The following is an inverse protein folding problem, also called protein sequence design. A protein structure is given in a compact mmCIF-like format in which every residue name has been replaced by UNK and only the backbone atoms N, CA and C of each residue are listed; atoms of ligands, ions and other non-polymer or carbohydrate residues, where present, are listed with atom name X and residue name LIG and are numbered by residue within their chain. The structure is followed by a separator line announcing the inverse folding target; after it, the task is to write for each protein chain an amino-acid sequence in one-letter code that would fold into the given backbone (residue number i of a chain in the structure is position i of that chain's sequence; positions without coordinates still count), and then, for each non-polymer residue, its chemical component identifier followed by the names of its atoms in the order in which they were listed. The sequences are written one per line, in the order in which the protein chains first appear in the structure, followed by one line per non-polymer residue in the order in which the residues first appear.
data_IF_742734049485
#
_entry.id   IF_742734049485
#
_cell.length_a   1.000
_cell.length_b   1.000
_cell.length_c   1.000
_cell.angle_alpha   90.00
_cell.angle_beta   90.00
_cell.angle_gamma   90.00
#
_symmetry.space_group_name_H-M   'P 1'
#
loop_
_entity.id
_entity.type
_entity.pdbx_description
1 polymer ?
#
# COMPACT_ATOMS: atom_id res chain seq x y z
N UNK A 1 -4.88 18.87 -49.89
CA UNK A 1 -4.96 17.64 -48.49
C UNK A 1 -4.85 18.35 -47.49
N UNK A 2 -6.20 17.37 -47.36
CA UNK A 2 -6.62 17.63 -45.70
C UNK A 2 -6.17 16.55 -44.75
N UNK A 3 -5.41 16.88 -43.91
CA UNK A 3 -5.05 15.93 -42.66
C UNK A 3 -6.46 15.99 -41.65
N UNK A 4 -6.64 14.53 -41.52
CA UNK A 4 -7.90 14.36 -40.39
C UNK A 4 -7.06 13.89 -39.21
N UNK A 5 -7.20 15.30 -38.31
CA UNK A 5 -6.65 15.08 -36.93
C UNK A 5 -8.08 14.03 -36.56
N UNK A 6 -7.72 12.57 -36.08
CA UNK A 6 -8.91 12.00 -34.65
C UNK A 6 -8.37 12.78 -33.21
N UNK A 7 -9.45 13.16 -32.75
CA UNK A 7 -9.78 13.71 -31.64
C UNK A 7 -10.04 12.09 -30.72
N UNK A 8 -9.30 11.98 -30.14
CA UNK A 8 -9.04 10.78 -28.99
C UNK A 8 -9.64 11.79 -27.69
N UNK A 9 -11.13 11.32 -27.45
CA UNK A 9 -11.95 11.90 -26.46
C UNK A 9 -11.60 11.00 -24.88
N UNK A 10 -10.43 12.10 -24.17
CA UNK A 10 -10.08 11.37 -22.74
C UNK A 10 -11.40 12.42 -22.21
N UNK A 11 -12.23 11.07 -21.85
CA UNK A 11 -13.27 12.13 -20.35
C UNK A 11 -12.36 12.20 -19.28
N UNK A 12 -12.72 13.19 -18.71
CA UNK A 12 -12.07 13.85 -17.46
C UNK A 12 -13.24 14.02 -16.98
N UNK A 13 -13.34 13.24 -15.95
CA UNK A 13 -14.60 13.56 -14.93
C UNK A 13 -13.83 14.27 -13.91
N UNK A 14 -14.60 15.69 -13.75
CA UNK A 14 -14.47 16.84 -12.92
C UNK A 14 -15.73 15.96 -11.63
N UNK A 15 -14.70 15.91 -10.90
CA UNK A 15 -15.57 15.49 -9.29
C UNK A 15 -15.69 17.12 -8.89
N UNK A 16 -16.57 17.69 -9.04
CA UNK A 16 -16.77 19.03 -8.37
C UNK A 16 -17.06 18.62 -7.04
N UNK A 17 -16.42 18.87 -5.58
CA UNK A 17 -16.67 18.69 -4.35
C UNK A 17 -17.07 19.86 -4.00
N UNK A 18 -18.85 19.95 -3.85
CA UNK A 18 -19.25 21.06 -3.17
C UNK A 18 -20.67 21.14 -2.76
N UNK A 19 -21.02 20.20 -1.99
CA UNK A 19 -22.13 19.94 -0.94
C UNK A 19 -22.06 19.74 0.49
N UNK A 20 -21.65 20.79 1.33
CA UNK A 20 -22.20 21.17 2.50
C UNK A 20 -23.33 20.43 3.26
N UNK A 21 -24.03 19.58 3.31
CA UNK A 21 -25.80 19.17 4.00
C UNK A 21 -25.96 18.73 5.33
N UNK A 22 -25.19 19.77 6.55
CA UNK A 22 -25.52 19.59 7.49
C UNK A 22 -27.23 19.00 7.61
N UNK A 23 -27.03 17.61 7.76
CA UNK A 23 -28.08 16.98 8.77
C UNK A 23 -28.38 16.36 9.99
N UNK A 24 -28.95 17.34 11.39
CA UNK A 24 -29.04 17.04 12.50
C UNK A 24 -29.42 15.34 12.90
N UNK A 25 -28.23 14.34 13.82
CA UNK A 25 -28.40 13.15 14.02
C UNK A 25 -29.61 13.14 14.39
N UNK A 26 -30.81 11.83 14.11
CA UNK A 26 -31.67 11.67 15.15
C UNK A 26 -30.90 10.55 15.29
N UNK A 27 -31.13 9.97 16.87
CA UNK A 27 -30.14 8.92 17.19
C UNK A 27 -31.57 7.69 17.13
N UNK A 28 -31.88 6.90 16.10
CA UNK A 28 -32.17 5.90 15.73
C UNK A 28 -31.24 4.63 16.68
N UNK A 29 -31.62 4.17 18.04
CA UNK A 29 -31.11 2.48 18.05
C UNK A 29 -31.84 1.67 17.26
N UNK A 30 -31.30 1.58 15.76
CA UNK A 30 -31.43 0.51 15.06
C UNK A 30 -30.34 -0.42 15.00
N UNK A 31 -30.32 -1.52 15.18
CA UNK A 31 -29.46 -2.76 15.22
C UNK A 31 -28.54 -2.52 14.30
N UNK A 32 -27.02 -2.00 14.16
CA UNK A 32 -26.25 -1.82 13.09
C UNK A 32 -26.41 -2.94 11.74
N UNK A 33 -26.68 -2.95 11.30
CA UNK A 33 -26.79 -4.12 9.97
C UNK A 33 -25.24 -3.72 9.47
N UNK A 34 -24.84 -5.01 9.51
CA UNK A 34 -22.79 -5.29 9.27
C UNK A 34 -23.29 -5.23 7.34
N UNK A 35 -23.16 -4.37 7.11
CA UNK A 35 -22.96 -4.18 5.83
C UNK A 35 -22.27 -5.14 5.02
N UNK A 36 -22.75 -5.79 3.73
CA UNK A 36 -22.69 -6.85 3.26
C UNK A 36 -21.76 -6.58 2.40
N UNK A 37 -20.67 -6.21 2.20
CA UNK A 37 -19.64 -6.10 1.23
C UNK A 37 -19.65 -7.27 0.24
N UNK A 38 -19.95 -7.16 -1.09
CA UNK A 38 -20.31 -8.60 -2.01
C UNK A 38 -18.70 -8.80 -2.15
N UNK A 39 -18.64 -10.13 -2.66
CA UNK A 39 -17.59 -10.86 -2.84
C UNK A 39 -16.14 -10.55 -4.02
N UNK A 40 -15.22 -10.31 -3.99
CA UNK A 40 -14.47 -10.07 -5.31
C UNK A 40 -14.21 -8.54 -5.61
N UNK A 41 -14.59 -7.33 -4.30
CA UNK A 41 -14.41 -6.17 -3.97
C UNK A 41 -13.53 -5.81 -3.78
N UNK A 42 -12.69 -6.73 -2.39
CA UNK A 42 -11.93 -6.19 -1.79
C UNK A 42 -10.97 -6.94 -2.26
N UNK A 43 -10.44 -7.48 -3.56
CA UNK A 43 -9.35 -8.22 -4.23
C UNK A 43 -9.16 -7.22 -5.31
N UNK A 44 -7.87 -8.06 -6.30
CA UNK A 44 -7.50 -7.34 -7.56
C UNK A 44 -8.64 -7.71 -8.70
N UNK A 45 -8.64 -6.73 -9.19
CA UNK A 45 -9.43 -6.46 -10.80
C UNK A 45 -8.62 -7.17 -11.41
N UNK A 46 -9.67 -7.73 -12.90
CA UNK A 46 -9.28 -8.28 -13.92
C UNK A 46 -8.25 -7.28 -14.58
N UNK A 47 -6.91 -7.43 -14.99
CA UNK A 47 -5.99 -8.97 -15.59
C UNK A 47 -5.33 -9.34 -14.23
N UNK A 48 -4.75 -8.54 -13.18
CA UNK A 48 -4.19 -8.79 -11.96
C UNK A 48 -4.71 -10.19 -11.23
N UNK A 49 -6.00 -10.76 -11.18
CA UNK A 49 -6.66 -11.46 -10.22
C UNK A 49 -6.64 -12.68 -11.36
N UNK A 50 -6.02 -12.78 -12.21
CA UNK A 50 -5.68 -13.80 -12.75
C UNK A 50 -4.32 -14.24 -13.16
N UNK A 51 -3.31 -13.05 -12.56
CA UNK A 51 -1.58 -13.19 -12.66
C UNK A 51 -1.77 -14.57 -11.62
N UNK A 52 -0.67 -15.44 -11.95
CA UNK A 52 0.07 -16.46 -11.12
C UNK A 52 1.35 -16.14 -10.34
N UNK A 53 1.03 -16.55 -9.16
CA UNK A 53 2.91 -15.82 -8.51
C UNK A 53 3.78 -16.79 -9.25
N UNK A 54 5.00 -15.32 -9.30
CA UNK A 54 5.91 -15.19 -10.32
C UNK A 54 5.57 -14.65 -11.49
N UNK A 55 3.70 -14.26 -12.17
CA UNK A 55 3.60 -13.93 -13.32
C UNK A 55 3.74 -12.41 -13.22
N UNK A 56 3.94 -11.98 -14.50
CA UNK A 56 4.43 -10.23 -14.67
C UNK A 56 3.51 -9.68 -15.22
N UNK A 57 3.03 -8.40 -15.72
CA UNK A 57 2.16 -7.59 -16.29
C UNK A 57 2.45 -6.55 -16.63
N UNK A 58 3.19 -6.32 -17.56
CA UNK A 58 3.97 -4.50 -17.72
C UNK A 58 2.74 -3.67 -18.03
N UNK A 59 2.64 -2.54 -17.66
CA UNK A 59 1.65 -1.24 -17.53
C UNK A 59 2.71 0.37 -17.39
N UNK A 60 2.18 1.36 -17.55
CA UNK A 60 2.39 2.06 -17.38
C UNK A 60 1.82 3.22 -16.68
N UNK A 61 1.77 4.59 -16.30
CA UNK A 61 1.59 5.26 -16.15
C UNK A 61 2.01 6.79 -16.06
N UNK A 62 1.41 7.95 -15.98
CA UNK A 62 1.21 9.05 -16.76
C UNK A 62 2.28 10.14 -15.35
N UNK A 63 3.25 10.87 -16.09
CA UNK A 63 3.75 11.42 -15.18
C UNK A 63 2.76 12.86 -14.69
N UNK A 64 2.51 13.31 -13.74
CA UNK A 64 1.10 14.78 -13.52
C UNK A 64 1.17 15.93 -14.53
N UNK A 65 2.79 16.10 -14.41
CA UNK A 65 3.01 17.56 -15.23
C UNK A 65 3.50 17.74 -16.23
N UNK A 66 3.87 16.22 -17.15
CA UNK A 66 3.77 16.60 -18.36
C UNK A 66 3.19 15.32 -18.96
N UNK A 67 2.29 15.67 -20.15
CA UNK A 67 1.35 15.00 -20.73
C UNK A 67 2.09 13.84 -21.71
N UNK A 68 3.21 14.45 -22.14
CA UNK A 68 4.03 12.75 -23.25
C UNK A 68 5.01 12.26 -22.18
N UNK A 69 5.37 12.29 -20.70
CA UNK A 69 5.87 11.36 -20.22
C UNK A 69 5.10 9.75 -19.38
N UNK A 70 5.39 9.00 -19.93
CA UNK A 70 4.96 8.09 -18.89
C UNK A 70 6.46 7.20 -18.38
N UNK A 71 5.77 6.47 -17.26
CA UNK A 71 6.77 5.58 -16.75
C UNK A 71 6.51 3.91 -16.73
N UNK A 72 7.18 3.50 -17.20
CA UNK A 72 6.69 2.04 -17.87
C UNK A 72 7.47 1.13 -16.27
N UNK A 73 6.41 0.41 -15.72
CA UNK A 73 6.63 -0.29 -14.69
C UNK A 73 6.55 -1.69 -14.99
N UNK A 74 6.31 -2.71 -13.93
CA UNK A 74 5.73 -4.06 -14.34
C UNK A 74 5.34 -4.03 -12.93
N UNK A 75 4.08 -5.32 -12.81
CA UNK A 75 3.64 -5.59 -11.57
C UNK A 75 3.65 -7.18 -11.53
N UNK A 76 4.29 -7.71 -10.46
CA UNK A 76 4.60 -9.02 -10.62
C UNK A 76 3.81 -9.67 -9.30
N UNK A 77 2.84 -10.87 -9.34
CA UNK A 77 2.08 -10.99 -8.44
C UNK A 77 3.37 -11.97 -7.39
N UNK A 78 3.21 -11.23 -5.98
CA UNK A 78 4.01 -12.38 -4.87
C UNK A 78 3.67 -13.47 -4.27
N UNK A 79 2.73 -13.01 -3.88
CA UNK A 79 1.34 -13.80 -2.93
C UNK A 79 -0.01 -13.75 -3.35
N UNK A 80 -0.72 -14.77 -3.06
CA UNK A 80 -1.91 -15.04 -3.16
C UNK A 80 -2.72 -15.00 -2.05
N UNK A 81 -2.53 -14.89 -0.79
CA UNK A 81 -3.08 -14.63 0.39
C UNK A 81 -1.75 -14.00 1.51
N UNK A 82 -1.96 -12.75 1.36
CA UNK A 82 -2.68 -11.63 0.89
C UNK A 82 -2.41 -11.48 -0.41
N UNK A 83 -3.11 -11.16 -1.49
CA UNK A 83 -2.67 -10.49 -2.29
C UNK A 83 -1.92 -9.32 -2.25
N UNK A 84 -0.68 -10.00 -2.60
CA UNK A 84 0.30 -9.93 -2.34
C UNK A 84 0.79 -9.09 -3.93
N UNK A 85 1.06 -7.63 -4.83
CA UNK A 85 1.71 -7.15 -5.47
C UNK A 85 2.94 -6.64 -5.37
N UNK A 86 4.14 -6.73 -6.46
CA UNK A 86 5.50 -5.58 -6.09
C UNK A 86 5.85 -5.02 -7.54
N UNK A 87 5.57 -3.92 -7.78
CA UNK A 87 5.56 -2.85 -8.55
C UNK A 87 7.35 -2.24 -8.72
N UNK A 88 7.77 -2.94 -10.08
CA UNK A 88 9.06 -2.74 -10.29
C UNK A 88 9.08 -1.42 -11.64
N UNK A 89 10.41 -0.56 -10.78
CA UNK A 89 10.30 0.73 -11.24
C UNK A 89 8.75 1.57 -11.06
N UNK A 90 8.15 1.52 -10.06
CA UNK A 90 7.33 2.14 -10.30
C UNK A 90 7.16 4.05 -10.23
N UNK A 91 8.35 4.26 -9.21
CA UNK A 91 8.75 5.48 -9.01
C UNK A 91 9.86 5.19 -9.77
N UNK A 92 10.06 6.71 -10.54
CA UNK A 92 11.66 7.02 -10.74
C UNK A 92 12.60 7.57 -9.44
N UNK A 93 13.83 7.61 -10.16
CA UNK A 93 14.97 8.28 -8.88
C UNK A 93 14.88 9.50 -8.83
N UNK A 94 14.15 10.49 -9.70
CA UNK A 94 13.98 11.54 -9.79
C UNK A 94 12.74 11.95 -8.72
N UNK A 95 11.40 11.41 -9.00
CA UNK A 95 10.31 11.09 -7.81
C UNK A 95 11.03 10.37 -6.28
N UNK A 96 11.55 9.43 -6.05
CA UNK A 96 11.59 9.42 -4.93
C UNK A 96 12.41 10.38 -4.00
N UNK A 97 13.10 10.72 -4.93
CA UNK A 97 14.14 12.11 -4.50
C UNK A 97 13.07 13.52 -4.04
N UNK A 98 12.31 13.53 -4.95
CA UNK A 98 11.21 14.68 -4.52
C UNK A 98 10.48 14.45 -3.45
N UNK A 99 10.03 13.09 -3.15
CA UNK A 99 9.16 12.31 -2.02
C UNK A 99 10.21 12.78 -0.76
N UNK A 100 11.78 12.13 -0.85
CA UNK A 100 12.01 12.54 0.16
C UNK A 100 12.51 13.95 0.39
N UNK A 101 12.62 15.07 -0.44
CA UNK A 101 12.62 16.89 0.32
C UNK A 101 11.48 16.69 0.58
N UNK A 102 10.03 16.61 -0.16
CA UNK A 102 9.00 17.03 0.55
C UNK A 102 8.84 16.71 2.03
N UNK A 103 9.70 15.50 2.23
CA UNK A 103 9.31 14.80 4.02
C UNK A 103 9.91 15.88 4.49
N UNK A 104 11.47 16.28 4.23
CA UNK A 104 12.65 17.09 4.85
C UNK A 104 12.11 18.40 5.13
N UNK A 105 11.82 18.76 4.32
CA UNK A 105 10.92 20.20 3.93
C UNK A 105 9.72 20.47 4.89
N UNK A 106 8.66 19.51 4.82
CA UNK A 106 7.23 19.59 5.73
C UNK A 106 8.24 18.94 7.70
N UNK A 107 9.21 19.03 7.36
CA UNK A 107 9.59 18.86 9.13
C UNK A 107 9.23 17.53 9.48
N UNK A 108 9.91 16.57 9.56
CA UNK A 108 9.88 15.27 10.03
C UNK A 108 10.14 14.74 11.85
N UNK A 109 8.79 14.34 12.34
CA UNK A 109 8.54 13.89 13.57
C UNK A 109 9.09 12.73 14.41
N UNK A 110 9.81 12.84 15.39
CA UNK A 110 9.73 10.95 16.13
C UNK A 110 8.20 10.88 15.82
N UNK A 111 8.47 9.24 15.20
CA UNK A 111 7.12 8.80 14.87
C UNK A 111 6.24 8.02 16.04
N UNK A 112 5.23 8.24 16.57
CA UNK A 112 4.77 7.52 17.63
C UNK A 112 3.26 7.31 17.21
N UNK A 113 2.65 5.81 17.76
CA UNK A 113 1.70 5.28 17.88
C UNK A 113 0.40 6.14 17.99
N UNK A 114 -0.67 5.62 17.66
CA UNK A 114 -1.61 6.02 17.89
C UNK A 114 -2.15 6.80 19.49
N UNK A 115 -1.64 6.21 20.83
CA UNK A 115 -1.10 6.69 21.89
C UNK A 115 -0.34 7.91 21.70
N UNK A 116 -0.21 9.34 22.05
CA UNK A 116 0.46 10.58 22.00
C UNK A 116 1.43 9.97 23.14
N UNK A 117 3.00 10.23 22.13
CA UNK A 117 4.18 9.56 23.23
C UNK A 117 4.56 8.35 23.31
N UNK A 118 4.00 7.14 22.90
CA UNK A 118 4.07 5.87 22.87
C UNK A 118 5.04 5.27 21.56
N UNK A 119 5.97 5.17 21.18
CA UNK A 119 7.46 4.93 20.34
C UNK A 119 7.29 3.41 20.33
N UNK A 120 6.89 2.60 20.99
CA UNK A 120 7.38 1.09 21.69
C UNK A 120 7.02 0.44 19.93
N UNK A 121 5.66 0.79 19.00
CA UNK A 121 5.81 -0.33 18.02
C UNK A 121 6.41 0.23 16.85
N UNK A 122 7.25 1.62 17.17
CA UNK A 122 8.22 1.76 16.03
C UNK A 122 9.18 2.31 17.01
N UNK A 123 10.62 2.03 16.31
CA UNK A 123 12.12 2.11 16.90
C UNK A 123 13.03 3.02 15.97
N UNK A 124 13.39 3.83 16.60
CA UNK A 124 14.14 4.71 15.93
C UNK A 124 13.58 5.39 13.92
N UNK A 125 12.69 5.64 14.47
CA UNK A 125 11.89 5.98 13.20
C UNK A 125 11.52 8.19 13.18
N UNK A 126 11.64 8.43 12.46
CA UNK A 126 10.81 9.86 12.49
C UNK A 126 9.88 9.26 11.04
N UNK A 127 8.80 10.47 10.78
CA UNK A 127 7.54 10.69 10.05
C UNK A 127 7.29 12.12 9.56
N UNK A 128 7.08 12.10 8.52
CA UNK A 128 6.46 13.35 7.63
C UNK A 128 5.42 12.44 6.90
N UNK A 129 4.11 13.68 7.00
CA UNK A 129 2.82 13.28 6.21
C UNK A 129 2.30 14.33 5.17
N UNK A 130 1.92 14.05 3.81
CA UNK A 130 2.15 14.82 2.97
C UNK A 130 0.71 14.83 2.55
N UNK A 131 0.24 15.78 2.02
CA UNK A 131 -1.37 16.00 1.71
C UNK A 131 -1.60 14.80 0.16
N UNK A 132 -2.43 14.03 -0.05
CA UNK A 132 -2.55 13.14 -1.18
C UNK A 132 -3.71 14.08 -1.99
N UNK A 133 -4.03 15.31 -1.76
CA UNK A 133 -4.88 16.02 -2.44
C UNK A 133 -5.23 17.20 -1.58
N UNK A 134 -6.08 18.02 -2.57
CA UNK A 134 -6.74 19.48 -1.91
C UNK A 134 -5.23 20.47 -2.40
N UNK A 135 -5.55 21.68 -2.10
CA UNK A 135 -4.30 22.95 -2.73
C UNK A 135 -3.28 22.73 -2.24
N UNK A 136 -2.90 21.82 -1.32
CA UNK A 136 -1.20 21.51 -0.22
C UNK A 136 -1.07 20.56 -0.69
N UNK A 137 -1.50 19.93 -1.59
CA UNK A 137 -1.20 18.49 -1.96
C UNK A 137 -0.23 18.79 -3.42
N UNK A 138 0.62 17.65 -3.02
CA UNK A 138 1.52 17.34 -4.17
C UNK A 138 0.95 17.20 -5.55
N UNK A 139 1.08 17.26 -6.61
CA UNK A 139 0.77 16.88 -8.23
C UNK A 139 1.75 14.94 -7.93
N UNK A 140 2.67 15.07 -7.98
CA UNK A 140 2.97 14.00 -7.93
C UNK A 140 2.55 12.98 -7.07
N UNK A 141 1.92 13.29 -5.53
CA UNK A 141 1.63 12.53 -4.58
C UNK A 141 0.30 12.16 -5.67
N UNK A 142 -0.81 12.48 -5.87
CA UNK A 142 -2.06 12.85 -6.31
C UNK A 142 -2.08 12.17 -7.48
N UNK A 143 -0.92 11.65 -8.40
CA UNK A 143 -0.82 11.30 -9.52
C UNK A 143 -0.85 9.75 -8.90
N UNK A 144 0.08 9.49 -8.33
CA UNK A 144 0.13 7.89 -7.23
C UNK A 144 -1.03 7.48 -7.22
N UNK A 145 -1.45 8.50 -6.51
CA UNK A 145 -3.20 8.39 -5.87
C UNK A 145 -3.82 7.71 -7.16
N UNK A 146 -4.06 8.40 -8.21
CA UNK A 146 -4.28 8.33 -9.33
C UNK A 146 -4.57 6.64 -9.91
N UNK A 147 -3.24 6.41 -10.04
CA UNK A 147 -2.50 5.14 -10.94
C UNK A 147 -2.86 4.19 -9.89
N UNK A 148 -2.61 4.16 -8.75
CA UNK A 148 -3.31 3.06 -8.05
C UNK A 148 -4.53 2.61 -7.83
N UNK A 149 -5.27 4.00 -7.82
CA UNK A 149 -6.36 3.25 -7.94
C UNK A 149 -7.32 2.86 -9.06
N UNK A 150 -6.75 3.11 -10.20
CA UNK A 150 -7.04 2.69 -11.57
C UNK A 150 -6.42 1.14 -11.80
N UNK A 151 -5.56 0.96 -11.36
CA UNK A 151 -4.94 -0.48 -11.12
C UNK A 151 -5.36 -1.36 -10.29
N UNK A 152 -5.66 -1.15 -9.06
CA UNK A 152 -6.20 -1.93 -7.79
C UNK A 152 -7.63 -2.10 -7.51
N UNK A 153 -7.65 -0.36 -7.93
CA UNK A 153 -9.35 -0.37 -6.82
C UNK A 153 -10.43 -0.03 -7.58
N UNK A 154 -10.07 0.21 -9.49
CA UNK A 154 -11.33 0.72 -9.77
C UNK A 154 -12.40 0.13 -9.45
N UNK A 155 -13.20 -1.41 -9.14
CA UNK A 155 -14.00 -2.41 -8.80
C UNK A 155 -14.62 -1.76 -7.08
N UNK A 156 -14.15 -1.39 -6.41
CA UNK A 156 -13.57 -1.20 -5.19
C UNK A 156 -14.84 0.66 -5.29
N UNK A 157 -14.00 1.57 -6.00
CA UNK A 157 -14.35 3.07 -6.63
C UNK A 157 -16.07 3.05 -7.15
N UNK A 158 -15.96 2.18 -7.96
CA UNK A 158 -17.14 2.14 -8.18
C UNK A 158 -18.43 1.71 -7.88
N UNK A 159 -18.22 0.81 -7.07
CA UNK A 159 -19.04 0.18 -5.84
C UNK A 159 -19.23 0.85 -4.50
N UNK A 160 -18.68 1.61 -4.20
CA UNK A 160 -18.44 2.12 -3.20
C UNK A 160 -17.81 3.85 -3.14
N UNK A 161 -18.25 4.44 -3.75
CA UNK A 161 -17.94 5.87 -3.93
C UNK A 161 -17.67 6.66 -2.09
N UNK A 162 -18.12 6.07 -1.50
CA UNK A 162 -17.23 6.39 0.00
C UNK A 162 -15.72 6.35 0.19
N UNK A 163 -14.87 5.34 -0.93
CA UNK A 163 -13.84 4.84 -0.61
C UNK A 163 -12.91 6.14 -0.44
N UNK A 164 -11.90 6.51 0.35
CA UNK A 164 -10.45 7.37 0.08
C UNK A 164 -9.80 6.87 0.27
N UNK A 165 -8.01 7.92 0.28
CA UNK A 165 -7.25 7.86 0.38
C UNK A 165 -6.77 8.91 1.93
N UNK A 166 -5.84 7.88 2.82
CA UNK A 166 -4.94 8.69 3.57
C UNK A 166 -4.20 9.76 3.11
N UNK A 167 -3.76 10.87 3.80
CA UNK A 167 -2.41 11.57 3.46
C UNK A 167 -0.95 10.30 3.40
N UNK A 168 -0.49 10.64 2.51
CA UNK A 168 1.23 10.00 2.33
C UNK A 168 1.71 9.93 3.53
N UNK A 169 2.26 8.64 4.17
CA UNK A 169 2.99 9.05 5.53
C UNK A 169 4.58 8.37 4.70
N UNK A 170 5.41 9.44 5.24
CA UNK A 170 6.93 9.47 4.50
C UNK A 170 7.30 8.80 6.25
N UNK A 171 8.45 7.71 6.14
CA UNK A 171 9.02 7.22 7.19
C UNK A 171 10.65 7.25 6.86
N UNK A 172 11.00 7.57 7.91
CA UNK A 172 12.57 7.31 8.09
C UNK A 172 13.14 6.72 9.16
N UNK A 173 13.70 5.66 8.73
CA UNK A 173 14.19 4.76 10.05
C UNK A 173 15.72 4.68 9.95
N UNK A 174 16.20 4.99 11.64
CA UNK A 174 17.61 4.97 11.81
C UNK A 174 18.18 3.51 11.74
N UNK A 175 19.51 3.30 11.72
CA UNK A 175 19.92 2.20 12.06
C UNK A 175 19.83 1.36 12.85
N UNK A 176 19.09 0.07 12.95
CA UNK A 176 17.84 -1.00 13.97
C UNK A 176 16.91 -0.51 13.84
N UNK A 177 16.01 0.55 13.47
CA UNK A 177 15.29 1.19 13.68
C UNK A 177 14.17 -0.18 12.52
N UNK A 178 12.96 -0.01 13.64
CA UNK A 178 11.69 -1.08 13.16
C UNK A 178 10.89 -0.78 13.38
N UNK A 179 9.35 -1.74 12.86
CA UNK A 179 8.04 -1.22 13.35
C UNK A 179 7.78 -2.93 13.27
N UNK A 180 6.88 -2.89 14.73
CA UNK A 180 6.78 -4.41 15.15
C UNK A 180 5.24 -5.32 14.03
N UNK A 181 5.37 -6.39 14.09
CA UNK A 181 4.04 -7.28 13.49
C UNK A 181 2.75 -6.63 13.76
N UNK A 182 2.34 -5.88 12.78
CA UNK A 182 1.08 -4.79 12.68
C UNK A 182 0.14 -5.42 11.99
N UNK A 183 -1.36 -5.34 11.65
CA UNK A 183 -2.37 -5.19 10.46
C UNK A 183 -2.39 -3.57 10.67
N UNK A 184 -2.60 -3.16 9.03
CA UNK A 184 -3.15 -1.83 8.42
C UNK A 184 -4.47 -1.58 9.14
N UNK A 185 -5.01 -2.49 9.63
CA UNK A 185 -6.89 -2.48 9.97
C UNK A 185 -7.26 -0.89 9.94
N UNK A 186 -8.61 -0.70 10.75
CA UNK A 186 -9.34 0.13 10.86
C UNK A 186 -9.89 0.95 9.30
N UNK A 187 -10.30 0.03 8.56
CA UNK A 187 -11.05 0.47 7.30
C UNK A 187 -9.91 0.75 6.13
N UNK A 188 -8.52 0.10 6.57
CA UNK A 188 -7.66 0.51 5.21
C UNK A 188 -7.90 -0.59 4.43
N UNK A 189 -8.54 -0.90 3.42
CA UNK A 189 -8.58 -2.19 2.48
C UNK A 189 -7.42 -2.60 1.84
N UNK A 190 -6.78 -1.36 1.34
CA UNK A 190 -5.33 -1.61 0.71
C UNK A 190 -4.28 -0.51 0.91
N UNK A 191 -2.74 -1.36 0.81
CA UNK A 191 -1.54 -0.38 1.27
C UNK A 191 -0.58 -0.65 0.12
N UNK A 192 -0.24 0.76 -0.26
CA UNK A 192 0.92 0.37 -1.25
C UNK A 192 2.40 1.16 0.11
N UNK A 193 3.39 0.46 0.17
CA UNK A 193 4.67 0.80 0.58
C UNK A 193 5.95 0.95 -0.46
N UNK A 194 6.30 1.94 -0.85
CA UNK A 194 6.88 2.66 -1.79
C UNK A 194 8.75 2.23 -1.42
N UNK A 195 9.26 1.92 -1.71
CA UNK A 195 10.99 1.82 -1.47
C UNK A 195 11.53 2.87 -1.68
N UNK A 196 11.89 4.14 -1.50
CA UNK A 196 12.45 5.39 -1.79
C UNK A 196 13.55 4.97 -1.93
N UNK A 197 14.40 4.43 -1.08
CA UNK A 197 16.38 4.51 -1.04
C UNK A 197 16.21 2.70 -1.24
N UNK A 198 15.65 2.13 -1.31
CA UNK A 198 16.02 0.72 -2.08
C UNK A 198 16.24 -0.18 -0.60
N UNK A 199 16.31 0.78 0.46
CA UNK A 199 17.03 -0.31 1.72
C UNK A 199 15.86 -0.94 2.44
N UNK A 200 16.43 -1.83 3.27
CA UNK A 200 15.14 -2.25 4.35
C UNK A 200 14.37 -3.71 4.03
N UNK A 201 13.64 -4.03 4.54
CA UNK A 201 12.40 -5.00 4.56
C UNK A 201 11.03 -4.87 5.13
N UNK A 202 10.13 -5.75 3.97
CA UNK A 202 8.83 -5.52 5.00
C UNK A 202 8.72 -7.22 5.02
N UNK A 203 8.32 -7.80 6.00
CA UNK A 203 7.99 -9.20 5.91
C UNK A 203 6.67 -9.39 6.30
N UNK A 204 6.03 -10.39 5.52
CA UNK A 204 4.78 -10.76 5.83
C UNK A 204 4.92 -12.07 6.14
N UNK A 205 4.97 -12.53 7.33
CA UNK A 205 5.21 -14.39 7.95
C UNK A 205 4.17 -14.64 7.87
N UNK A 206 2.92 -14.49 7.63
CA UNK A 206 1.65 -15.81 7.15
C UNK A 206 1.37 -15.60 5.56
N UNK A 207 1.85 -15.33 4.70
CA UNK A 207 1.98 -14.83 3.44
C UNK A 207 1.93 -16.72 2.87
N UNK A 208 1.20 -16.66 1.97
CA UNK A 208 0.35 -17.94 1.00
C UNK A 208 0.57 -19.21 2.09
N UNK A 209 0.41 -19.07 3.97
CA UNK A 209 0.38 -20.06 4.51
C UNK A 209 -1.44 -20.51 4.67
N UNK A 210 -1.37 -22.20 4.71
CA UNK A 210 -2.89 -22.33 5.23
C UNK A 210 -3.68 -21.53 6.06
N UNK A 211 -4.45 -21.42 5.75
CA UNK A 211 -5.85 -20.74 6.43
C UNK A 211 -6.13 -21.67 7.53
N UNK A 212 -6.22 -23.36 7.48
CA UNK A 212 -6.44 -23.80 8.47
C UNK A 212 -5.39 -24.22 10.08
N UNK A 213 -4.07 -23.34 9.78
CA UNK A 213 -2.58 -23.10 10.10
C UNK A 213 -2.95 -21.42 10.99
N UNK A 214 -3.40 -20.84 10.50
CA UNK A 214 -3.70 -19.57 11.10
C UNK A 214 -4.60 -19.30 12.47
N UNK A 215 -4.14 -19.00 13.80
CA UNK A 215 -4.84 -18.80 14.75
C UNK A 215 -6.01 -17.78 14.64
N UNK A 216 -7.00 -17.98 14.96
CA UNK A 216 -8.02 -17.27 14.85
C UNK A 216 -7.98 -15.72 15.57
N UNK A 217 -7.18 -15.75 16.34
CA UNK A 217 -7.18 -14.55 17.45
C UNK A 217 -5.71 -14.07 17.89
N UNK A 218 -5.67 -12.77 17.76
CA UNK A 218 -4.95 -11.90 17.82
C UNK A 218 -2.71 -12.62 18.77
N UNK A 219 -3.48 -12.92 19.69
CA UNK A 219 -2.27 -13.89 21.01
C UNK A 219 -1.88 -14.72 20.11
N UNK A 220 -2.30 -15.95 19.83
CA UNK A 220 -2.05 -17.37 19.20
C UNK A 220 -1.48 -16.63 17.69
N UNK A 221 -1.91 -15.79 16.78
CA UNK A 221 -1.04 -14.67 15.47
C UNK A 221 0.24 -14.61 15.51
N UNK A 222 0.31 -13.70 17.21
CA UNK A 222 1.85 -13.27 17.31
C UNK A 222 2.09 -14.32 18.25
N UNK A 223 1.84 -15.18 18.72
CA UNK A 223 2.53 -16.81 19.26
C UNK A 223 2.97 -17.50 17.84
N UNK A 224 2.34 -17.80 17.28
CA UNK A 224 2.89 -18.44 16.10
C UNK A 224 3.87 -17.63 15.41
N UNK A 225 3.97 -16.42 14.87
CA UNK A 225 5.07 -15.82 14.33
C UNK A 225 6.38 -15.49 14.99
N UNK A 226 6.22 -15.54 16.90
CA UNK A 226 7.76 -15.45 17.20
C UNK A 226 8.06 -16.64 16.55
N UNK A 227 7.81 -17.80 16.06
CA UNK A 227 8.46 -19.26 15.57
C UNK A 227 8.64 -19.36 14.29
N UNK A 228 8.64 -17.98 13.58
CA UNK A 228 9.03 -17.80 11.94
C UNK A 228 10.49 -17.19 11.90
N UNK A 229 10.76 -17.57 10.57
CA UNK A 229 12.04 -16.15 10.08
C UNK A 229 11.74 -15.61 8.91
N UNK A 230 12.35 -14.51 8.29
CA UNK A 230 12.18 -13.68 7.37
C UNK A 230 13.25 -14.48 6.55
N UNK A 231 12.64 -15.06 5.22
CA UNK A 231 13.34 -15.35 4.35
C UNK A 231 13.19 -17.22 4.27
N UNK A 232 12.92 -17.69 5.42
CA UNK A 232 12.82 -19.31 5.40
C UNK A 232 11.00 -19.41 5.62
N UNK A 233 9.94 -18.23 5.99
CA UNK A 233 8.82 -18.35 6.41
C UNK A 233 7.99 -17.26 5.58
N UNK A 234 6.67 -17.27 4.89
CA UNK A 234 6.10 -16.10 4.49
C UNK A 234 6.63 -15.14 3.25
N UNK A 235 6.59 -14.08 3.18
CA UNK A 235 7.24 -13.30 1.83
C UNK A 235 8.09 -12.40 2.38
N UNK A 236 9.55 -12.01 2.25
CA UNK A 236 10.24 -11.04 2.84
C UNK A 236 10.68 -10.27 1.63
N UNK A 237 10.39 -9.27 1.64
CA UNK A 237 10.13 -8.15 0.57
C UNK A 237 12.05 -7.46 1.14
N UNK A 238 13.14 -7.80 0.75
CA UNK A 238 14.63 -7.07 0.78
C UNK A 238 14.96 -6.43 0.06
N UNK A 239 15.16 -4.95 0.33
CA UNK A 239 16.23 -4.03 0.13
C UNK A 239 17.42 -4.32 0.19
N UNK A 240 18.64 -3.95 -0.57
CA UNK A 240 20.19 -4.06 -0.91
C UNK A 240 20.52 -2.31 -0.79
N UNK A 241 21.00 -1.59 -0.88
CA UNK A 241 21.67 -0.34 -1.11
C UNK A 241 22.94 -0.80 -2.16
N UNK A 242 23.46 -2.10 -1.89
CA UNK A 242 24.77 -2.53 -2.37
C UNK A 242 24.51 -2.68 -4.31
N UNK A 243 23.06 -2.85 -4.69
CA UNK A 243 22.99 -2.88 -6.42
C UNK A 243 23.84 -3.82 -6.53
N UNK A 244 23.73 -4.76 -5.17
CA UNK A 244 24.39 -6.15 -6.02
C UNK A 244 23.42 -7.19 -6.01
N UNK A 245 23.31 -7.41 -7.48
CA UNK A 245 22.23 -8.45 -8.46
C UNK A 245 23.24 -9.56 -8.13
N UNK A 246 22.97 -10.01 -6.95
CA UNK A 246 23.47 -11.49 -7.13
C UNK A 246 22.75 -12.43 -7.50
N UNK A 247 22.81 -12.38 -8.48
CA UNK A 247 22.01 -13.70 -9.11
C UNK A 247 22.12 -15.09 -8.72
N UNK A 248 21.19 -15.26 -8.28
CA UNK A 248 20.80 -16.94 -7.86
C UNK A 248 20.39 -16.81 -6.50
N UNK A 249 19.95 -16.36 -5.53
CA UNK A 249 19.19 -16.60 -4.27
C UNK A 249 17.85 -16.94 -5.00
N UNK A 250 17.43 -18.55 -5.76
CA UNK A 250 15.91 -18.78 -5.83
C UNK A 250 15.58 -19.17 -3.85
N UNK A 251 15.53 -18.34 -3.42
CA UNK A 251 15.02 -18.26 -2.63
C UNK A 251 13.30 -17.95 -2.55
N UNK A 252 12.40 -19.06 -2.40
CA UNK A 252 11.16 -18.64 -2.59
C UNK A 252 10.14 -17.87 -2.02
N UNK A 253 11.33 -17.64 -0.71
CA UNK A 253 10.72 -16.49 0.48
C UNK A 253 11.54 -15.55 0.40
N UNK A 254 12.19 -15.26 -0.54
CA UNK A 254 13.03 -13.74 -0.43
C UNK A 254 12.45 -13.21 -1.70
N UNK A 255 12.07 -11.89 -1.52
CA UNK A 255 11.79 -11.17 -2.96
C UNK A 255 12.79 -9.60 -3.02
N UNK A 256 13.69 -9.63 -3.64
CA UNK A 256 14.50 -8.37 -3.86
C UNK A 256 13.95 -6.99 -4.23
N UNK A 257 14.07 -5.60 -3.29
CA UNK A 257 13.18 -4.64 -3.54
C UNK A 257 14.19 -3.54 -3.61
N UNK A 258 14.12 -2.81 -4.79
CA UNK A 258 15.19 -1.66 -5.42
C UNK A 258 14.60 -0.40 -4.87
N UNK A 259 15.49 0.87 -5.24
CA UNK A 259 14.84 2.24 -5.49
C UNK A 259 13.90 2.34 -5.75
N UNK A 260 12.74 3.12 -6.04
CA UNK A 260 11.64 3.01 -6.97
C UNK A 260 10.76 1.49 -6.98
N UNK A 261 10.60 0.66 -6.36
CA UNK A 261 9.66 -0.68 -6.32
C UNK A 261 9.09 0.09 -5.12
N UNK A 262 7.51 -0.58 -5.50
CA UNK A 262 6.64 -0.44 -4.31
C UNK A 262 5.72 -1.89 -4.11
N UNK A 263 5.69 -1.87 -3.12
CA UNK A 263 4.44 -3.38 -3.04
C UNK A 263 3.32 -2.68 -2.50
N UNK A 264 2.30 -3.48 -2.88
CA UNK A 264 0.73 -3.27 -3.42
C UNK A 264 0.24 -4.70 -2.83
N UNK A 265 -0.46 -4.41 -1.43
CA UNK A 265 -1.60 -5.82 -1.11
C UNK A 265 -2.82 -5.21 -0.31
N UNK A 266 -3.55 -6.12 -0.16
CA UNK A 266 -4.87 -6.24 0.14
C UNK A 266 -4.92 -6.18 1.79
N UNK A 267 -5.68 -5.69 2.36
CA UNK A 267 -5.72 -6.09 4.08
C UNK A 267 -6.94 -6.75 4.31
N UNK A 268 -7.77 -7.19 3.05
CA UNK A 268 -8.91 -7.77 3.41
C UNK A 268 -9.24 -8.79 2.91
N UNK A 269 -9.63 -9.98 3.19
CA UNK A 269 -10.28 -11.35 2.64
C UNK A 269 -11.32 -10.88 1.29
N UNK A 270 -10.75 -11.17 0.20
CA UNK A 270 -12.06 -11.26 -0.61
C UNK A 270 -13.64 -12.15 -0.69
N UNK A 271 -14.03 -12.46 -0.08
CA UNK A 271 -15.14 -13.57 0.90
C UNK A 271 -15.92 -13.08 1.40
N UNK A 272 -16.33 -11.62 0.79
CA UNK A 272 -17.41 -10.76 1.09
C UNK A 272 -18.06 -10.92 2.63
N UNK A 273 -17.02 -11.08 3.62
CA UNK A 273 -17.01 -10.83 4.85
C UNK A 273 -15.76 -9.78 5.35
N UNK A 274 -16.36 -8.57 4.92
CA UNK A 274 -15.39 -7.49 5.64
C UNK A 274 -14.34 -8.07 6.85
N UNK A 275 -13.79 -9.20 6.56
CA UNK A 275 -12.64 -9.55 7.85
C UNK A 275 -11.40 -9.55 7.33
N UNK A 276 -10.29 -8.65 8.32
CA UNK A 276 -8.82 -8.78 8.17
C UNK A 276 -8.46 -9.88 7.81
N UNK A 277 -7.54 -9.79 6.95
CA UNK A 277 -6.46 -11.25 5.99
C UNK A 277 -5.56 -11.05 7.69
N UNK A 278 -5.77 -11.94 8.22
CA UNK A 278 -4.03 -12.35 9.11
C UNK A 278 -3.03 -12.62 8.33
N UNK A 279 -3.01 -13.23 7.04
CA UNK A 279 -1.89 -13.82 6.62
C UNK A 279 -1.39 -11.87 5.70
N UNK A 280 -1.81 -10.77 5.78
CA UNK A 280 -1.68 -9.21 5.48
C UNK A 280 -0.80 -8.96 6.65
N UNK A 281 -0.76 -9.71 8.15
CA UNK A 281 0.25 -8.90 9.08
C UNK A 281 1.32 -8.76 8.88
N UNK A 282 2.03 -7.79 8.83
CA UNK A 282 3.28 -7.81 8.73
C UNK A 282 4.15 -6.84 9.50
N UNK A 283 5.87 -6.95 9.38
CA UNK A 283 6.51 -5.91 9.85
C UNK A 283 7.69 -5.29 8.86
N UNK A 284 8.46 -3.83 9.37
CA UNK A 284 9.39 -3.74 8.99
C UNK A 284 10.44 -3.72 9.67
N UNK A 285 11.16 -4.99 8.79
CA UNK A 285 12.47 -5.47 9.96
C UNK A 285 13.50 -4.58 9.85
N UNK A 286 14.65 -4.53 10.97
CA UNK A 286 15.87 -3.93 11.51
C UNK A 286 16.43 -3.94 9.97
N UNK A 287 17.22 -3.08 10.08
CA UNK A 287 18.37 -2.67 8.92
C UNK A 287 19.58 -2.16 9.13
N UNK A 288 21.02 -2.30 8.63
CA UNK A 288 22.27 -1.31 8.91
C UNK A 288 22.16 -0.30 8.27
N UNK A 289 21.46 0.22 7.58
CA UNK A 289 21.39 1.71 6.81
C UNK A 289 20.43 2.24 7.04
N UNK A 290 20.16 3.34 6.69
CA UNK A 290 19.09 4.22 6.96
C UNK A 290 17.72 4.07 5.64
N UNK A 291 16.87 3.52 6.29
CA UNK A 291 15.29 3.27 5.21
C UNK A 291 14.71 3.95 5.38
N UNK A 292 14.45 4.43 4.17
CA UNK A 292 13.45 5.50 3.44
C UNK A 292 12.34 4.84 2.98
N UNK A 293 11.23 5.22 3.44
CA UNK A 293 9.89 4.29 2.60
C UNK A 293 8.82 5.21 3.02
N UNK A 294 7.73 4.99 2.09
CA UNK A 294 6.43 6.02 2.30
C UNK A 294 4.94 4.83 2.06
N UNK A 295 4.29 5.54 2.79
CA UNK A 295 3.28 4.37 2.98
C UNK A 295 1.76 5.22 2.21
N UNK A 296 0.99 4.49 1.25
CA UNK A 296 0.00 4.89 1.03
C UNK A 296 -1.38 4.27 1.69
N UNK A 297 -2.47 4.43 2.45
CA UNK A 297 -3.97 3.56 2.94
C UNK A 297 -5.15 3.88 1.75
N UNK A 298 -5.49 3.35 1.48
CA UNK A 298 -7.00 3.37 0.98
C UNK A 298 -8.09 2.59 1.52
N UNK A 299 -9.51 3.51 1.67
CA UNK A 299 -9.96 3.26 3.04
C UNK A 299 -11.25 2.92 1.97
N UNK A 300 -11.91 2.16 3.05
CA UNK A 300 -13.55 2.57 3.21
C UNK A 300 -14.07 2.49 4.08
N UNK A 301 -15.02 4.02 4.46
CA UNK A 301 -15.64 4.24 5.49
C UNK A 301 -16.52 3.66 6.08
N UNK A 302 -17.20 2.55 5.32
CA UNK A 302 -18.12 1.63 5.67
C UNK A 302 -17.71 0.56 6.43
N UNK A 303 -16.50 0.51 6.87
CA UNK A 303 -15.41 -0.96 7.46
C UNK A 303 -15.17 0.06 8.96
N UNK A 304 -15.13 1.29 8.83
CA UNK A 304 -14.65 2.24 10.37
C UNK A 304 -15.39 1.82 11.64
N UNK A 305 -16.12 1.38 11.28
CA UNK A 305 -17.15 1.15 12.28
C UNK A 305 -17.35 -0.74 13.34
N UNK A 306 -15.95 -1.33 12.49
CA UNK A 306 -16.25 -2.72 12.79
C UNK A 306 -15.00 -3.10 14.03
#
# INVERSE_FOLDING_TARGET
MMTTRRHILCVWLFINSSIFIKRAAAFSTAAKQQAVIPPGILGPPEPLKSLQVGQTLNAFRLVVDDDDDRVDFSIERVANSPHIFLLRNFLTSSECNQIQALAEEGGMKTAETVTKGDTSSRKNCSVAWIPSSGPDGSSLVSGLVASTVNIFLSDVVKSRPSAGVENMQILKYGVGGEFVHHQDGDARVFTVIYYINGVGGTWFPLADRNDGEIPKNKAGVLELVENLEPGKHGIFLKGDSSNSAQEGNNNKHTVLVNKGDAVAFYNYRDEGSAQLDWAALHCGSPTDETKWIANHWYRLNELANY
#
